data_IF_397125048430
#
_entry.id   IF_397125048430
#
_cell.length_a   1.000
_cell.length_b   1.000
_cell.length_c   1.000
_cell.angle_alpha   90.00
_cell.angle_beta   90.00
_cell.angle_gamma   90.00
#
_symmetry.space_group_name_H-M   'P 1'
#
loop_
_entity.id
_entity.type
_entity.pdbx_description
1 polymer ?
#
# COMPACT_ATOMS: atom_id res chain seq x y z
N UNK A 1 0.85 -17.40 -22.31
CA UNK A 1 0.87 -17.25 -21.46
C UNK A 1 0.78 -15.69 -20.58
N UNK A 2 0.26 -15.71 -19.60
CA UNK A 2 0.26 -14.32 -18.77
C UNK A 2 1.73 -14.24 -18.04
N UNK A 3 2.09 -12.93 -18.45
CA UNK A 3 3.58 -12.80 -17.59
C UNK A 3 3.15 -12.10 -16.37
N UNK A 4 4.28 -12.54 -15.61
CA UNK A 4 3.89 -11.61 -13.84
C UNK A 4 3.92 -10.58 -14.19
N UNK A 5 4.67 -9.73 -14.82
CA UNK A 5 4.69 -8.45 -15.01
C UNK A 5 3.34 -7.91 -15.38
N UNK A 6 2.85 -9.04 -16.29
CA UNK A 6 1.15 -7.86 -16.87
C UNK A 6 0.14 -8.02 -15.69
N UNK A 7 0.26 -8.98 -14.74
CA UNK A 7 -0.73 -9.00 -13.46
C UNK A 7 -0.12 -8.51 -12.59
N UNK A 8 1.13 -7.90 -12.45
CA UNK A 8 1.40 -6.84 -11.49
C UNK A 8 1.10 -5.47 -11.93
N UNK A 9 1.46 -5.16 -13.55
CA UNK A 9 0.90 -4.08 -13.80
C UNK A 9 -0.75 -3.37 -13.27
N UNK A 10 -1.50 -4.89 -13.44
CA UNK A 10 -3.27 -4.99 -13.26
C UNK A 10 -2.81 -4.90 -11.98
N UNK A 11 -2.39 -5.39 -11.51
CA UNK A 11 -2.74 -5.23 -9.93
C UNK A 11 -2.00 -4.10 -9.18
N UNK A 12 -1.50 -3.12 -9.65
CA UNK A 12 -1.19 -1.37 -9.26
C UNK A 12 -2.49 -0.65 -9.97
N UNK A 13 -2.77 -0.87 -11.66
CA UNK A 13 -3.73 -0.37 -11.88
C UNK A 13 -5.34 -0.02 -11.10
N UNK A 14 -5.37 -2.03 -10.78
CA UNK A 14 -6.86 -1.94 -9.83
C UNK A 14 -6.17 -1.33 -8.60
N UNK A 15 -5.04 -1.43 -7.86
CA UNK A 15 -5.13 -0.56 -6.52
C UNK A 15 -5.46 0.82 -6.92
N UNK A 16 -4.96 1.37 -8.03
CA UNK A 16 -5.52 3.11 -8.13
C UNK A 16 -7.25 3.10 -8.42
N UNK A 17 -7.65 2.17 -9.33
CA UNK A 17 -9.04 2.17 -9.26
C UNK A 17 -9.91 1.84 -7.93
N UNK A 18 -9.43 1.30 -7.28
CA UNK A 18 -10.18 0.71 -5.85
C UNK A 18 -10.07 2.27 -5.01
N UNK A 19 -8.74 2.49 -5.23
CA UNK A 19 -8.51 3.50 -4.36
C UNK A 19 -9.12 4.95 -4.59
N UNK A 20 -9.11 5.33 -5.89
CA UNK A 20 -9.84 6.55 -6.25
C UNK A 20 -11.42 6.43 -6.00
N UNK A 21 -11.91 5.17 -6.47
CA UNK A 21 -13.15 4.68 -6.04
C UNK A 21 -13.90 4.53 -4.60
N UNK A 22 -13.00 4.88 -3.45
CA UNK A 22 -12.90 4.57 -2.35
C UNK A 22 -12.64 5.78 -1.27
N UNK A 23 -11.97 6.87 -2.09
CA UNK A 23 -11.22 7.89 -1.24
C UNK A 23 -12.03 8.13 -0.35
N UNK A 24 -13.36 8.64 -0.27
CA UNK A 24 -14.22 9.38 0.70
C UNK A 24 -14.07 8.75 2.07
N UNK A 25 -14.46 7.17 1.45
CA UNK A 25 -14.45 5.90 2.89
C UNK A 25 -13.01 5.79 3.78
N UNK A 26 -11.63 6.03 3.00
CA UNK A 26 -10.73 6.17 3.04
C UNK A 26 -10.12 6.96 4.18
N UNK A 27 -10.65 8.42 3.65
CA UNK A 27 -10.72 9.84 4.19
C UNK A 27 -11.08 9.50 6.02
N UNK A 28 -12.21 9.05 5.76
CA UNK A 28 -13.33 8.68 7.05
C UNK A 28 -12.41 7.86 7.66
N UNK A 29 -11.96 6.73 7.09
CA UNK A 29 -11.43 5.57 8.12
C UNK A 29 -10.18 5.83 8.73
N UNK A 30 -9.30 6.85 7.98
CA UNK A 30 -8.02 7.44 8.31
C UNK A 30 -7.95 8.33 9.33
N UNK A 31 -9.16 9.37 9.46
CA UNK A 31 -9.82 10.03 10.69
C UNK A 31 -9.76 8.97 11.71
N UNK A 32 -10.61 8.06 12.08
CA UNK A 32 -11.25 6.98 12.73
C UNK A 32 -9.62 6.69 13.55
N UNK A 33 -9.04 6.13 12.99
CA UNK A 33 -7.60 5.34 12.90
C UNK A 33 -6.92 6.60 14.01
N UNK A 34 -6.47 8.09 13.12
CA UNK A 34 -5.79 8.45 13.80
C UNK A 34 -6.28 9.20 14.95
N UNK A 35 -7.53 9.18 15.83
CA UNK A 35 -8.11 9.65 16.82
C UNK A 35 -7.69 8.45 17.82
N UNK A 36 -8.00 6.84 17.20
CA UNK A 36 -7.85 6.09 17.82
C UNK A 36 -6.51 5.77 18.28
N UNK A 37 -5.62 5.78 17.76
CA UNK A 37 -3.91 5.20 17.66
C UNK A 37 -3.85 6.48 18.74
N UNK A 38 -3.62 7.64 18.03
CA UNK A 38 -2.96 8.81 19.52
C UNK A 38 -2.87 8.43 21.03
N UNK A 39 -4.25 8.07 21.65
CA UNK A 39 -4.69 8.12 23.15
C UNK A 39 -4.10 6.65 23.35
N UNK A 40 -4.23 5.40 22.26
CA UNK A 40 -3.87 4.15 22.82
C UNK A 40 -2.09 4.28 22.86
N UNK A 41 -1.57 5.12 22.23
CA UNK A 41 0.04 5.07 22.37
C UNK A 41 0.28 5.98 22.95
N UNK A 42 -0.26 6.88 23.85
CA UNK A 42 -0.16 7.37 24.88
C UNK A 42 0.62 8.74 24.32
N UNK A 43 0.22 8.83 23.37
CA UNK A 43 1.33 10.49 22.86
C UNK A 43 0.90 11.43 23.64
N UNK A 44 1.42 12.00 24.80
CA UNK A 44 0.85 13.15 25.30
C UNK A 44 0.90 14.81 25.23
N UNK A 45 1.28 14.56 23.98
CA UNK A 45 1.69 16.27 23.31
C UNK A 45 1.01 16.39 22.36
N UNK A 46 0.33 15.73 21.97
CA UNK A 46 -1.04 15.77 21.04
C UNK A 46 -2.31 17.27 21.15
N UNK A 47 -1.64 18.13 20.28
CA UNK A 47 -2.96 19.39 20.77
C UNK A 47 -3.55 19.44 19.23
N UNK A 48 -4.49 20.36 19.23
CA UNK A 48 -5.77 20.56 17.96
C UNK A 48 -4.97 20.64 16.64
N UNK A 49 -3.85 21.67 16.99
CA UNK A 49 -3.18 22.17 15.49
C UNK A 49 -2.13 21.18 15.24
N UNK A 50 -1.61 20.03 16.13
CA UNK A 50 -0.77 19.14 15.62
C UNK A 50 -1.68 17.94 15.21
N UNK A 51 -2.56 18.07 15.96
CA UNK A 51 -3.77 16.47 15.23
C UNK A 51 -4.16 16.93 14.02
N UNK A 52 -4.12 18.32 13.55
CA UNK A 52 -4.79 18.79 12.29
C UNK A 52 -3.67 18.36 11.06
N UNK A 53 -2.25 18.73 11.52
CA UNK A 53 -0.88 18.73 10.95
C UNK A 53 -0.86 17.34 10.51
N UNK A 54 -1.30 16.24 11.93
CA UNK A 54 -1.12 14.89 11.22
C UNK A 54 -2.56 14.14 10.10
N UNK A 55 -3.24 14.94 10.45
CA UNK A 55 -4.10 14.87 9.22
C UNK A 55 -4.30 15.17 7.87
N UNK A 56 -3.39 16.34 7.41
CA UNK A 56 -3.06 16.94 6.52
C UNK A 56 -1.46 15.84 5.81
N UNK A 57 -1.04 15.72 7.04
CA UNK A 57 0.10 14.70 6.41
C UNK A 57 -0.78 13.13 6.16
N UNK A 58 -1.42 12.48 6.81
CA UNK A 58 -2.12 11.61 6.28
C UNK A 58 -2.88 11.58 4.91
N UNK A 59 -3.26 12.54 4.43
CA UNK A 59 -4.10 13.14 3.54
C UNK A 59 -3.42 13.33 2.47
N UNK A 60 -2.05 13.98 2.56
CA UNK A 60 -0.98 14.04 1.52
C UNK A 60 -0.49 12.50 1.07
N UNK A 61 -0.39 12.10 2.22
CA UNK A 61 -0.12 10.51 1.39
C UNK A 61 -1.06 9.52 1.08
N UNK A 62 -2.15 9.55 1.40
CA UNK A 62 -3.05 8.84 0.75
C UNK A 62 -2.66 9.54 -1.04
N UNK A 63 -2.62 10.75 -1.58
CA UNK A 63 -2.61 11.07 -2.39
C UNK A 63 -0.99 10.97 -3.14
N UNK A 64 0.02 10.72 -2.56
CA UNK A 64 1.33 10.07 -2.70
C UNK A 64 1.21 8.76 -3.27
N UNK A 65 0.53 7.92 -2.46
CA UNK A 65 0.04 6.28 -2.76
C UNK A 65 -0.69 6.33 -3.84
N UNK A 66 -1.47 7.25 -4.15
CA UNK A 66 -2.59 7.19 -5.17
C UNK A 66 -1.48 7.34 -6.81
N UNK A 67 -0.81 8.38 -6.60
CA UNK A 67 0.40 8.64 -7.75
C UNK A 67 1.39 7.77 -7.76
N UNK A 68 1.47 7.31 -6.81
CA UNK A 68 2.62 5.38 -7.06
C UNK A 68 2.01 4.41 -7.85
N UNK A 69 0.39 4.57 -7.41
CA UNK A 69 -0.44 3.31 -8.25
C UNK A 69 -0.41 3.95 -9.63
N UNK A 70 -0.39 5.50 -9.96
CA UNK A 70 -0.44 5.72 -10.92
C UNK A 70 -0.51 4.75 -12.46
N UNK A 71 -1.53 4.39 -12.84
CA UNK A 71 -1.12 3.40 -14.29
C UNK A 71 -0.07 3.84 -15.52
N UNK A 72 0.33 5.05 -15.77
CA UNK A 72 0.94 5.64 -16.36
C UNK A 72 2.37 6.00 -15.43
N UNK A 73 2.61 6.14 -14.28
CA UNK A 73 4.11 6.25 -13.66
C UNK A 73 4.62 4.80 -13.95
N UNK A 74 3.53 3.58 -13.56
CA UNK A 74 4.05 2.25 -13.26
C UNK A 74 4.63 1.50 -14.65
N UNK A 75 4.29 2.61 -15.99
CA UNK A 75 4.32 1.75 -16.97
C UNK A 75 6.20 1.90 -17.03
N UNK A 76 6.83 2.85 -16.58
CA UNK A 76 8.42 3.55 -16.29
C UNK A 76 9.15 2.08 -15.24
N UNK A 77 8.17 1.77 -14.62
CA UNK A 77 8.87 0.75 -13.25
C UNK A 77 8.89 -0.27 -13.87
N UNK A 78 7.98 -0.70 -14.63
CA UNK A 78 7.94 -2.15 -15.46
C UNK A 78 8.27 -2.44 -16.80
N UNK A 79 8.41 -1.15 -17.60
CA UNK A 79 8.33 -1.30 -19.37
C UNK A 79 9.94 -1.00 -19.81
N UNK A 80 10.59 -1.01 -19.68
CA UNK A 80 12.19 -0.80 -20.16
C UNK A 80 13.30 -0.71 -19.37
N UNK A 81 14.19 -2.15 -19.52
CA UNK A 81 15.52 -2.52 -18.95
C UNK A 81 15.59 -2.13 -17.27
N UNK A 82 15.60 -3.27 -16.43
CA UNK A 82 15.44 -2.72 -15.04
C UNK A 82 17.19 -2.44 -14.76
N UNK A 83 17.29 -1.48 -14.32
CA UNK A 83 18.06 -1.25 -13.29
C UNK A 83 17.44 -1.78 -12.20
N UNK A 84 18.11 -3.18 -11.64
CA UNK A 84 17.43 -3.85 -10.49
C UNK A 84 17.73 -3.18 -9.23
N UNK A 85 18.63 -2.46 -8.97
CA UNK A 85 19.06 -1.25 -7.98
C UNK A 85 17.85 0.18 -8.29
N UNK A 86 17.38 0.02 -9.38
CA UNK A 86 16.46 1.77 -8.75
C UNK A 86 15.42 1.38 -8.44
N UNK A 87 14.77 -0.49 -8.58
CA UNK A 87 13.81 -0.33 -7.93
C UNK A 87 13.95 -0.99 -6.69
N UNK A 88 15.18 -1.94 -6.17
CA UNK A 88 15.64 -2.18 -4.85
C UNK A 88 16.05 -0.80 -3.98
N UNK A 89 16.45 0.32 -4.59
CA UNK A 89 16.15 1.57 -3.61
C UNK A 89 14.92 2.23 -3.00
N UNK A 90 13.95 2.53 -4.67
CA UNK A 90 12.69 2.58 -4.17
C UNK A 90 11.70 1.56 -3.04
N UNK A 91 12.09 0.14 -2.82
CA UNK A 91 12.08 -0.21 -1.76
C UNK A 91 12.72 -0.40 -0.27
N UNK A 92 13.58 0.33 -0.54
CA UNK A 92 14.24 0.54 0.59
C UNK A 92 13.82 2.64 0.95
N UNK A 93 12.26 2.71 1.42
CA UNK A 93 11.79 3.49 2.10
C UNK A 93 12.89 3.35 3.40
N UNK A 94 13.56 4.74 3.81
CA UNK A 94 14.64 4.74 4.62
C UNK A 94 14.02 4.37 5.83
N UNK A 95 12.71 3.98 6.53
CA UNK A 95 12.01 3.69 7.58
C UNK A 95 11.58 2.17 7.37
N UNK A 96 11.42 1.37 5.97
CA UNK A 96 10.78 0.04 6.38
C UNK A 96 11.53 -0.83 5.62
N UNK A 97 12.24 -2.14 5.93
CA UNK A 97 12.24 -3.14 5.07
C UNK A 97 11.43 -3.32 4.45
N UNK A 98 10.79 -3.16 3.66
CA UNK A 98 9.64 -3.67 2.06
C UNK A 98 10.20 -4.75 1.29
N UNK A 99 11.53 -5.08 1.03
CA UNK A 99 12.34 -6.15 -0.19
C UNK A 99 11.30 -7.47 0.55
N UNK A 100 11.29 -7.99 1.40
CA UNK A 100 10.72 -9.46 2.06
C UNK A 100 9.04 -9.38 1.62
N UNK A 101 8.50 -8.28 1.28
CA UNK A 101 6.92 -8.07 1.19
C UNK A 101 7.40 -7.94 -0.15
N UNK A 102 7.90 -7.27 -1.19
CA UNK A 102 8.05 -7.20 -2.45
C UNK A 102 8.37 -8.25 -3.07
N UNK A 103 9.25 -9.65 -2.67
CA UNK A 103 9.52 -11.11 -2.98
C UNK A 103 8.35 -11.20 -2.70
N UNK A 104 7.69 -11.27 -2.07
CA UNK A 104 6.46 -12.44 -1.46
C UNK A 104 5.46 -12.17 -2.89
N UNK A 105 4.77 -10.73 -3.01
CA UNK A 105 4.17 -9.95 -3.75
C UNK A 105 4.33 -10.52 -5.42
N UNK A 106 5.74 -10.77 -5.73
CA UNK A 106 6.31 -11.26 -6.98
C UNK A 106 6.31 -12.91 -7.01
N UNK A 107 6.38 -13.46 -5.92
CA UNK A 107 6.18 -14.92 -6.43
C UNK A 107 4.83 -14.97 -6.21
N UNK A 108 3.97 -14.53 -5.39
CA UNK A 108 2.47 -14.63 -5.78
C UNK A 108 1.84 -14.30 -7.06
N UNK A 109 2.47 -13.40 -7.57
CA UNK A 109 1.65 -12.77 -8.79
C UNK A 109 2.79 -14.00 -10.45
N UNK A 110 3.65 -14.80 -10.07
CA UNK A 110 4.78 -15.50 -11.02
C UNK A 110 3.61 -16.89 -10.84
N UNK A 111 3.04 -16.96 -9.96
CA UNK A 111 2.60 -18.26 -9.09
C UNK A 111 1.05 -18.32 -10.16
N UNK A 112 0.09 -16.86 -9.70
CA UNK A 112 -1.45 -16.47 -10.19
C UNK A 112 -1.34 -16.30 -12.36
N UNK A 113 -0.02 -16.00 -12.86
CA UNK A 113 0.49 -16.15 -13.97
C UNK A 113 0.70 -17.18 -14.46
N UNK A 114 0.91 -18.39 -14.07
CA UNK A 114 1.57 -19.68 -14.63
C UNK A 114 -0.08 -20.48 -14.64
N UNK A 115 -0.72 -19.92 -13.58
CA UNK A 115 -2.72 -20.50 -13.37
C UNK A 115 -3.28 -19.80 -14.88
N UNK A 116 -3.25 -18.73 -15.05
CA UNK A 116 -4.09 -17.68 -16.22
C UNK A 116 -3.68 -18.08 -17.58
N UNK A 117 -4.70 -19.02 -17.97
CA UNK A 117 -4.92 -19.97 -18.97
C UNK A 117 -5.13 -18.96 -20.55
N UNK A 118 -5.56 -17.61 -20.22
CA UNK A 118 -6.31 -16.73 -21.06
C UNK A 118 -6.33 -14.96 -20.54
N UNK A 119 -6.09 -14.15 -21.07
CA UNK A 119 -6.34 -12.96 -20.54
C UNK A 119 -7.97 -12.46 -19.88
N UNK A 120 -9.11 -12.92 -20.26
CA UNK A 120 -10.21 -13.46 -19.62
C UNK A 120 -10.44 -13.37 -18.14
N UNK A 121 -9.54 -14.52 -17.55
CA UNK A 121 -8.93 -14.84 -16.13
C UNK A 121 -8.27 -14.07 -15.26
N UNK A 122 -7.67 -13.00 -15.97
CA UNK A 122 -6.88 -11.60 -15.27
C UNK A 122 -7.04 -10.93 -14.22
N UNK A 123 -8.34 -10.50 -14.41
CA UNK A 123 -9.12 -9.88 -13.39
C UNK A 123 -9.05 -10.55 -12.00
N UNK A 124 -9.54 -11.23 -12.20
CA UNK A 124 -9.81 -12.69 -11.10
C UNK A 124 -8.53 -12.88 -10.36
N UNK A 125 -7.31 -13.15 -11.50
CA UNK A 125 -6.56 -13.21 -10.56
C UNK A 125 -5.28 -12.15 -9.76
N UNK A 126 -5.97 -10.83 -10.37
CA UNK A 126 -5.32 -9.47 -9.50
C UNK A 126 -6.11 -9.38 -8.52
N UNK A 127 -7.52 -9.40 -8.76
CA UNK A 127 -8.22 -9.64 -7.28
C UNK A 127 -7.72 -10.70 -5.97
N UNK A 128 -7.58 -11.40 -6.77
CA UNK A 128 -6.86 -12.79 -5.85
C UNK A 128 -5.15 -12.28 -5.34
N UNK A 129 -4.58 -11.61 -6.40
CA UNK A 129 -3.21 -11.06 -5.82
C UNK A 129 -3.37 -10.12 -4.65
N UNK A 130 -4.51 -9.13 -4.68
CA UNK A 130 -4.52 -8.01 -3.83
C UNK A 130 -5.32 -8.85 -2.62
N UNK A 131 -5.81 -9.62 -2.65
CA UNK A 131 -6.36 -10.54 -1.54
C UNK A 131 -5.11 -11.24 -0.82
N UNK A 132 -4.37 -11.37 -1.57
CA UNK A 132 -3.41 -12.33 -0.92
C UNK A 132 -1.75 -11.53 -0.36
N UNK A 133 -1.65 -10.60 -1.00
CA UNK A 133 -0.50 -9.81 -0.87
C UNK A 133 -0.79 -8.40 -0.18
N UNK A 134 -2.24 -8.04 -0.23
CA UNK A 134 -2.28 -6.72 0.39
C UNK A 134 -2.04 -5.42 -0.67
N UNK A 135 -2.04 -3.95 -0.32
CA UNK A 135 -1.37 -3.09 -0.69
C UNK A 135 0.11 -2.77 -0.49
N UNK A 136 0.72 -2.89 -1.76
CA UNK A 136 2.28 -2.95 -1.28
C UNK A 136 2.80 -1.12 -1.42
N UNK A 137 3.74 -0.86 -0.28
CA UNK A 137 4.00 -1.63 0.73
C UNK A 137 3.67 -1.56 2.11
N UNK A 138 2.20 -1.94 2.37
CA UNK A 138 1.80 -1.33 3.97
C UNK A 138 1.89 -2.21 4.47
N UNK A 139 2.07 -3.50 4.07
CA UNK A 139 2.09 -4.67 5.41
C UNK A 139 3.29 -4.22 6.17
N UNK A 140 4.81 -4.03 5.64
CA UNK A 140 6.68 -3.53 6.16
C UNK A 140 6.05 -2.62 6.92
N UNK A 141 4.95 -1.35 6.60
CA UNK A 141 4.62 -0.04 7.18
C UNK A 141 4.20 -0.64 8.93
N UNK A 142 2.95 -1.45 8.29
CA UNK A 142 2.34 -1.67 9.87
C UNK A 142 3.03 -2.44 10.71
N UNK A 143 3.79 -3.55 10.10
CA UNK A 143 4.74 -4.05 10.89
C UNK A 143 5.81 -3.36 11.39
N UNK A 144 6.70 -2.69 10.69
CA UNK A 144 7.59 -1.44 11.27
C UNK A 144 6.93 -0.59 12.32
N UNK A 145 6.30 0.37 12.05
CA UNK A 145 5.38 1.05 13.24
C UNK A 145 5.17 0.01 14.66
N UNK A 146 4.16 -1.21 13.99
CA UNK A 146 4.14 -2.15 15.49
C UNK A 146 5.13 -2.36 16.17
N UNK A 147 6.04 -2.59 15.58
CA UNK A 147 7.34 -3.22 16.11
C UNK A 147 8.28 -1.44 17.37
N UNK A 148 7.84 -0.30 16.43
CA UNK A 148 8.42 0.51 16.91
C UNK A 148 7.95 1.86 16.90
N UNK A 149 6.82 1.90 17.67
CA UNK A 149 5.90 3.36 17.14
C UNK A 149 6.37 4.51 17.31
N UNK A 150 6.35 5.35 16.63
CA UNK A 150 6.81 6.28 16.83
C UNK A 150 6.03 7.78 16.08
N UNK A 151 5.83 8.84 16.57
CA UNK A 151 5.01 9.98 16.01
C UNK A 151 5.45 9.74 14.60
N UNK A 152 6.79 10.37 13.97
CA UNK A 152 7.05 10.73 12.90
C UNK A 152 6.86 9.68 11.69
N UNK A 153 6.28 8.12 12.16
CA UNK A 153 5.69 7.22 11.62
C UNK A 153 4.40 7.02 11.46
N UNK A 154 3.40 8.01 12.33
CA UNK A 154 2.31 7.78 12.54
C UNK A 154 1.28 8.04 11.46
N UNK A 155 1.53 8.92 10.80
CA UNK A 155 0.73 9.28 9.24
C UNK A 155 0.67 8.27 8.70
N UNK A 156 2.28 7.72 8.18
CA UNK A 156 2.18 6.81 6.94
C UNK A 156 1.55 5.45 7.65
N UNK A 157 1.55 4.85 9.00
CA UNK A 157 0.80 3.52 9.04
C UNK A 157 -0.75 3.74 9.56
N UNK A 158 -1.37 5.12 9.53
CA UNK A 158 -2.64 4.91 9.65
C UNK A 158 -3.05 4.76 8.15
N UNK A 159 -2.74 5.26 7.38
CA UNK A 159 -2.96 5.20 5.91
C UNK A 159 -2.63 3.55 5.11
N UNK A 160 -1.52 3.16 5.98
CA UNK A 160 -1.45 1.79 5.35
C UNK A 160 -2.68 1.16 5.94
N UNK A 161 -3.39 1.31 7.13
CA UNK A 161 -4.36 0.17 7.75
C UNK A 161 -5.55 0.58 7.06
N UNK A 162 -5.61 2.44 6.83
CA UNK A 162 -7.21 2.22 5.68
C UNK A 162 -6.95 1.62 4.64
N UNK A 163 -5.88 1.69 3.78
CA UNK A 163 -5.76 0.81 2.86
C UNK A 163 -6.32 -0.71 3.03
N UNK A 164 -5.24 -0.77 3.25
CA UNK A 164 -5.35 -2.60 3.75
C UNK A 164 -7.25 -3.04 3.93
N UNK A 165 -7.48 -1.76 5.05
CA UNK A 165 -9.02 -2.28 5.58
C UNK A 165 -10.12 -1.88 4.47
N UNK A 166 -9.60 -0.95 3.93
CA UNK A 166 -10.60 -0.59 2.63
C UNK A 166 -10.71 -0.73 1.36
N UNK A 167 -9.69 -1.11 0.69
CA UNK A 167 -9.10 -1.10 -0.71
C UNK A 167 -9.26 -2.92 -0.58
N UNK A 168 -7.66 -3.47 0.07
CA UNK A 168 -7.76 -4.63 0.01
C UNK A 168 -8.86 -5.59 1.10
N UNK A 169 -9.73 -5.00 1.38
CA UNK A 169 -10.45 -5.36 2.64
C UNK A 169 -9.87 -6.39 3.53
N UNK A 170 -8.67 -6.55 3.66
CA UNK A 170 -7.91 -7.17 5.15
C UNK A 170 -7.89 -6.12 6.15
N UNK A 171 -8.21 -6.90 7.63
CA UNK A 171 -7.74 -6.79 8.79
C UNK A 171 -6.90 -6.24 8.89
N UNK A 172 -6.37 -5.00 9.41
CA UNK A 172 -4.95 -4.43 9.91
C UNK A 172 -5.20 -5.33 10.94
N UNK A 173 -4.40 -5.72 11.29
CA UNK A 173 -4.42 -5.72 13.22
C UNK A 173 -4.03 -4.76 13.88
N UNK A 174 -5.14 -4.44 15.10
CA UNK A 174 -4.64 -3.07 15.89
C UNK A 174 -3.61 -3.92 16.98
#
# INVERSE_FOLDING_TARGET
MISASLVLKAYYERLYELMEARRADLLSRMESLLAAEVPRRGFRDMNEDKLAAYREACIAFIDERLESYNPIGIQYTFGSVPSRTAAELEFQLNWYNSRPEFTELVATARSLAAEVASDGLLPGAVEELIRRSGAFPDRSIIEAYQAAPALQKLPDYIVACAIEEIVCRRKSVP
#
